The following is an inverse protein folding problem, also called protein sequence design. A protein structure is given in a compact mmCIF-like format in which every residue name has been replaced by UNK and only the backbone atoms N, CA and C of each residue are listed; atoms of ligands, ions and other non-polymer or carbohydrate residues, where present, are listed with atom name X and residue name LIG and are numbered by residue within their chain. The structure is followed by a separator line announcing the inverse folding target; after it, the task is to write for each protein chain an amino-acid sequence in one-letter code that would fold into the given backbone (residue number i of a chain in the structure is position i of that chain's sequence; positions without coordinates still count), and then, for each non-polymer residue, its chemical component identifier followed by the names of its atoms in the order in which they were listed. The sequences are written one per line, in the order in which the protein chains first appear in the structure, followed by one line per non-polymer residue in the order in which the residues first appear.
data_IF_159565421956
#
_entry.id   IF_159565421956
#
_cell.length_a   1.000
_cell.length_b   1.000
_cell.length_c   1.000
_cell.angle_alpha   90.00
_cell.angle_beta   90.00
_cell.angle_gamma   90.00
#
_symmetry.space_group_name_H-M   'P 1'
#
loop_
_entity.id
_entity.type
_entity.pdbx_description
1 polymer ?
#
# COMPACT_ATOMS: atom_id res chain seq x y z
N UNK A 1 -22.85 1.42 3.25
CA UNK A 1 -21.83 1.19 4.04
C UNK A 1 -20.16 1.15 2.82
N UNK A 2 -19.53 1.90 2.79
CA UNK A 2 -18.76 1.58 1.77
C UNK A 2 -17.21 0.30 1.92
N UNK A 3 -17.70 -0.24 1.73
CA UNK A 3 -16.50 -1.60 2.35
C UNK A 3 -15.12 -1.31 1.65
N UNK A 4 -14.57 -0.82 2.53
CA UNK A 4 -13.10 -0.72 2.38
C UNK A 4 -12.08 -1.70 2.33
N UNK A 5 -11.29 -2.28 0.86
CA UNK A 5 -11.14 -3.71 1.35
C UNK A 5 -10.04 -3.83 2.33
N UNK A 6 -9.66 -4.26 3.26
CA UNK A 6 -8.56 -4.20 4.05
C UNK A 6 -7.96 -5.67 4.27
N UNK A 7 -6.16 -5.60 4.40
CA UNK A 7 -5.59 -6.29 3.99
C UNK A 7 -4.64 -6.51 4.96
N UNK A 8 -4.45 -8.05 5.31
CA UNK A 8 -3.85 -8.07 6.76
C UNK A 8 -2.43 -8.84 5.71
N UNK A 9 -1.46 -7.98 6.30
CA UNK A 9 0.22 -8.88 5.36
C UNK A 9 0.69 -9.50 7.19
N UNK A 10 1.37 -10.23 7.19
CA UNK A 10 2.30 -10.68 7.96
C UNK A 10 3.50 -11.01 7.95
N UNK A 11 4.86 -10.52 8.57
CA UNK A 11 6.32 -10.80 8.12
C UNK A 11 6.86 -11.56 9.50
N UNK A 12 7.13 -12.90 9.16
CA UNK A 12 8.15 -13.66 9.93
C UNK A 12 9.80 -13.03 10.62
N UNK A 13 9.65 -13.20 11.12
CA UNK A 13 11.44 -13.46 11.95
C UNK A 13 11.45 -12.31 12.94
N UNK A 14 13.30 -12.11 14.01
CA UNK A 14 12.84 -11.02 14.58
C UNK A 14 12.38 -9.91 14.16
N UNK A 15 12.15 -9.36 15.35
CA UNK A 15 11.77 -7.89 15.24
C UNK A 15 12.01 -6.81 14.41
N UNK A 16 13.32 -6.65 13.97
CA UNK A 16 14.06 -5.80 13.21
C UNK A 16 13.87 -6.18 11.43
N UNK A 17 14.14 -7.59 11.67
CA UNK A 17 13.87 -8.59 10.27
C UNK A 17 12.68 -8.32 9.48
N UNK A 18 11.57 -8.74 10.43
CA UNK A 18 10.32 -8.20 10.35
C UNK A 18 9.75 -6.39 9.44
N UNK A 19 10.59 -5.64 10.62
CA UNK A 19 10.21 -3.91 10.37
C UNK A 19 10.78 -4.11 9.48
N UNK A 20 12.30 -4.31 8.67
CA UNK A 20 12.91 -4.23 7.65
C UNK A 20 11.90 -4.74 6.22
N UNK A 21 11.38 -6.21 6.54
CA UNK A 21 10.48 -6.52 5.65
C UNK A 21 9.38 -5.55 5.23
N UNK A 22 8.57 -5.53 6.39
CA UNK A 22 7.78 -4.36 6.13
C UNK A 22 8.20 -2.84 5.61
N UNK A 23 9.13 -2.28 5.99
CA UNK A 23 9.45 -1.07 5.12
C UNK A 23 9.91 -1.14 3.34
N UNK A 24 10.53 -2.53 3.20
CA UNK A 24 10.24 -2.97 1.84
C UNK A 24 9.17 -2.83 1.23
N UNK A 25 8.36 -3.50 1.86
CA UNK A 25 6.59 -4.02 1.34
C UNK A 25 6.15 -3.11 1.04
N UNK A 26 5.85 -2.20 2.15
CA UNK A 26 5.13 -1.28 2.30
C UNK A 26 5.08 0.09 0.72
N UNK A 27 5.84 0.31 0.46
CA UNK A 27 6.26 1.22 -0.61
C UNK A 27 5.67 0.40 -2.01
N UNK A 28 5.69 -0.61 -2.00
CA UNK A 28 4.70 -1.59 -3.01
C UNK A 28 3.87 -1.74 -3.00
N UNK A 29 3.29 -1.98 -1.62
CA UNK A 29 1.59 -1.83 -1.29
C UNK A 29 1.20 -0.04 -0.71
N UNK A 30 1.80 1.18 -1.01
CA UNK A 30 1.77 2.18 -1.51
C UNK A 30 1.12 2.87 -2.91
N UNK A 31 1.97 2.29 -3.69
CA UNK A 31 1.27 1.97 -5.04
C UNK A 31 0.21 1.73 -5.64
N UNK A 32 -0.32 0.75 -4.73
CA UNK A 32 -1.62 0.01 -4.50
C UNK A 32 -2.61 0.75 -3.90
N UNK A 33 -2.09 2.16 -3.22
CA UNK A 33 -3.19 2.58 -2.73
C UNK A 33 -3.40 2.26 -1.27
N UNK A 34 -2.57 1.46 -0.71
CA UNK A 34 -2.90 0.99 0.10
C UNK A 34 -2.39 1.87 1.62
N UNK A 35 -2.72 1.93 2.86
CA UNK A 35 -2.17 2.63 3.71
C UNK A 35 -1.98 1.63 5.04
N UNK A 36 -0.82 1.56 6.04
CA UNK A 36 -0.46 1.09 6.96
C UNK A 36 -1.83 1.56 8.12
N UNK A 37 -2.74 1.07 8.72
CA UNK A 37 -3.64 1.34 10.06
C UNK A 37 -3.27 1.12 11.47
N UNK A 38 -2.58 -0.65 11.61
CA UNK A 38 -2.22 -0.55 12.67
C UNK A 38 -1.13 -1.78 12.30
N UNK A 39 -0.38 -1.93 13.53
CA UNK A 39 1.17 -3.19 13.73
C UNK A 39 0.96 -3.61 14.90
N UNK A 40 1.11 -4.86 15.10
CA UNK A 40 1.54 -5.70 16.16
C UNK A 40 2.57 -6.63 15.75
N UNK A 41 3.57 -6.99 16.71
CA UNK A 41 4.40 -7.64 17.10
C UNK A 41 3.75 -8.79 18.16
N UNK A 42 3.56 -9.88 17.96
CA UNK A 42 3.81 -10.85 18.79
C UNK A 42 5.45 -11.67 18.36
N UNK A 43 6.17 -11.42 19.24
CA UNK A 43 7.07 -12.31 19.53
C UNK A 43 7.11 -14.06 19.65
N UNK A 44 8.04 -14.73 18.86
CA UNK A 44 7.95 -16.12 19.16
C UNK A 44 7.55 -16.74 20.51
N UNK A 45 7.65 -17.88 20.31
CA UNK A 45 7.09 -18.57 21.66
C UNK A 45 7.41 -20.16 21.51
N UNK A 46 8.23 -20.62 23.19
CA UNK A 46 8.45 -21.98 21.99
C UNK A 46 6.84 -22.63 23.00
N UNK A 47 6.39 -23.63 22.30
CA UNK A 47 4.96 -24.30 22.43
C UNK A 47 5.31 -24.97 23.82
N UNK A 48 4.56 -25.14 25.12
CA UNK A 48 4.40 -26.42 26.33
C UNK A 48 5.06 -27.52 26.04
N UNK A 49 4.89 -28.05 25.09
CA UNK A 49 5.08 -29.35 24.91
C UNK A 49 6.63 -29.88 24.74
N UNK A 50 7.68 -28.44 24.35
CA UNK A 50 8.89 -28.66 24.21
C UNK A 50 9.40 -28.55 25.37
N UNK A 51 8.84 -27.23 26.75
CA UNK A 51 9.40 -27.48 27.81
C UNK A 51 9.04 -28.89 28.55
N UNK A 52 7.99 -29.55 28.61
CA UNK A 52 7.59 -31.12 28.94
C UNK A 52 8.90 -31.83 28.37
N UNK A 53 9.20 -31.67 27.01
CA UNK A 53 10.46 -32.54 26.55
C UNK A 53 11.53 -32.05 27.34
N UNK A 54 11.74 -31.06 27.45
CA UNK A 54 13.23 -30.76 28.29
C UNK A 54 13.13 -31.28 29.67
N UNK A 55 12.05 -30.93 30.54
CA UNK A 55 12.06 -31.27 31.61
C UNK A 55 12.31 -33.37 31.96
N UNK A 56 11.76 -33.32 30.87
CA UNK A 56 12.02 -35.59 30.70
C UNK A 56 13.38 -35.43 30.28
N UNK A 57 13.61 -34.65 29.47
CA UNK A 57 15.42 -35.10 29.48
C UNK A 57 16.41 -34.38 30.14
N UNK A 58 15.63 -33.68 31.14
CA UNK A 58 16.51 -32.98 32.51
C UNK A 58 17.14 -34.17 33.59
N UNK A 59 16.59 -35.01 33.32
CA UNK A 59 17.11 -36.54 34.23
C UNK A 59 18.96 -36.97 33.47
N UNK A 60 18.86 -36.32 31.84
CA UNK A 60 20.18 -36.46 31.59
C UNK A 60 20.39 -34.89 31.52
N UNK A 61 21.75 -34.95 32.04
CA UNK A 61 22.48 -33.49 31.59
C UNK A 61 21.78 -32.46 30.26
N UNK A 62 22.20 -33.22 29.30
CA UNK A 62 21.32 -33.29 28.01
C UNK A 62 19.58 -32.11 27.92
N UNK A 63 18.95 -32.21 29.12
CA UNK A 63 18.07 -31.41 28.72
C UNK A 63 18.40 -30.12 29.78
N UNK A 64 19.03 -30.36 30.59
CA UNK A 64 19.85 -28.97 30.96
C UNK A 64 20.14 -28.14 29.99
N UNK A 65 20.81 -28.59 29.23
CA UNK A 65 21.60 -28.08 27.61
C UNK A 65 20.42 -27.30 27.07
N UNK A 66 19.82 -28.21 26.68
CA UNK A 66 18.60 -27.88 25.94
C UNK A 66 17.31 -26.77 26.68
N UNK A 67 17.84 -26.77 28.12
CA UNK A 67 16.60 -26.12 28.54
C UNK A 67 17.41 -24.48 28.48
N UNK A 68 19.06 -24.41 28.89
CA UNK A 68 19.97 -23.46 28.60
C UNK A 68 19.52 -22.33 27.07
N UNK A 69 19.53 -23.45 26.25
CA UNK A 69 19.68 -23.18 24.99
C UNK A 69 18.32 -22.06 24.33
N UNK A 70 17.07 -22.68 24.82
CA UNK A 70 16.06 -22.08 24.78
C UNK A 70 15.27 -20.76 25.22
N UNK A 71 16.37 -20.80 26.38
CA UNK A 71 16.36 -19.05 27.17
C UNK A 71 17.32 -18.46 26.35
N UNK A 72 17.90 -18.60 25.77
CA UNK A 72 18.92 -17.63 24.95
C UNK A 72 18.54 -17.24 23.68
N UNK A 73 18.04 -18.64 22.51
CA UNK A 73 18.22 -18.17 21.61
C UNK A 73 16.15 -17.80 21.28
N UNK A 74 15.65 -17.15 21.52
CA UNK A 74 14.28 -16.75 21.29
C UNK A 74 13.85 -17.20 19.49
N UNK A 75 12.55 -17.77 19.52
CA UNK A 75 12.39 -18.31 18.20
C UNK A 75 11.35 -16.96 17.42
N UNK A 76 11.76 -16.97 16.10
CA UNK A 76 11.30 -15.56 15.79
C UNK A 76 9.67 -15.59 16.02
N UNK A 77 9.61 -14.04 16.05
CA UNK A 77 8.27 -13.43 15.76
C UNK A 77 7.58 -13.09 14.50
N UNK A 78 6.53 -12.79 15.02
CA UNK A 78 5.39 -12.33 14.03
C UNK A 78 5.05 -10.68 14.09
N UNK A 79 5.07 -10.03 13.33
CA UNK A 79 4.48 -8.51 12.60
C UNK A 79 3.53 -8.58 11.62
N UNK A 80 2.11 -8.67 12.55
CA UNK A 80 1.39 -8.01 11.75
C UNK A 80 0.76 -7.07 11.49
N UNK A 81 0.31 -6.55 9.87
CA UNK A 81 0.09 -5.32 9.72
C UNK A 81 -0.96 -5.02 8.66
N UNK A 82 -2.02 -4.36 9.14
CA UNK A 82 -3.28 -4.24 8.83
C UNK A 82 -3.13 -2.90 7.38
N UNK A 83 -3.49 -3.09 6.09
CA UNK A 83 -3.67 -2.21 5.54
C UNK A 83 -4.94 -1.98 5.05
N UNK A 84 -5.26 -0.42 4.71
CA UNK A 84 -6.67 0.16 4.66
C UNK A 84 -6.65 0.23 2.87
N UNK A 85 -6.89 0.27 2.03
CA UNK A 85 -7.33 0.89 1.15
C UNK A 85 -7.28 2.29 1.13
N UNK A 86 -7.11 3.41 0.91
CA UNK A 86 -7.36 5.02 0.53
C UNK A 86 -8.01 4.81 -0.62
N UNK A 87 -9.18 4.66 -0.94
CA UNK A 87 -10.13 4.61 -1.95
C UNK A 87 -9.40 6.52 -1.80
N UNK A 88 -8.48 6.85 -3.41
CA UNK A 88 -8.62 7.74 -3.84
C UNK A 88 -9.84 9.05 -3.25
N UNK A 89 -10.05 9.55 -2.63
CA UNK A 89 -11.68 10.59 -2.36
C UNK A 89 -11.62 11.36 -3.81
N UNK A 90 -11.05 10.83 -4.56
CA UNK A 90 -10.45 11.77 -6.19
C UNK A 90 -11.17 10.55 -7.00
N UNK A 91 -12.83 10.84 -7.92
CA UNK A 91 -13.32 10.17 -8.80
C UNK A 91 -14.72 8.96 -7.98
N UNK A 92 -15.22 9.29 -7.14
CA UNK A 92 -16.68 8.86 -7.46
C UNK A 92 -17.57 9.87 -6.64
N UNK A 93 -17.80 10.91 -7.40
CA UNK A 93 -18.63 12.22 -7.38
C UNK A 93 -18.33 13.61 -7.53
N UNK A 94 -18.92 13.84 -8.59
CA UNK A 94 -18.84 14.94 -9.17
C UNK A 94 -19.23 16.16 -7.41
N UNK A 95 -18.00 16.31 -6.46
CA UNK A 95 -17.76 17.12 -5.38
C UNK A 95 -16.34 17.66 -4.85
N UNK A 96 -15.71 18.01 -5.84
CA UNK A 96 -14.52 18.92 -5.15
C UNK A 96 -15.07 19.58 -4.54
N UNK A 97 -14.56 20.10 -3.50
CA UNK A 97 -14.62 21.21 -2.18
C UNK A 97 -13.68 22.41 -2.47
N UNK A 98 -14.30 23.58 -2.42
CA UNK A 98 -13.35 25.10 -2.36
C UNK A 98 -13.49 25.66 -0.72
N UNK A 99 -12.58 26.49 -0.43
CA UNK A 99 -12.93 27.49 0.14
C UNK A 99 -13.80 28.97 0.67
N UNK A 100 -14.02 29.00 1.41
CA UNK A 100 -14.76 30.48 0.77
C UNK A 100 -13.97 31.30 1.30
N UNK A 101 -14.58 32.15 0.47
CA UNK A 101 -12.69 33.65 0.74
C UNK A 101 -13.41 34.13 2.40
N UNK A 102 -14.39 34.60 2.39
CA UNK A 102 -15.11 35.36 3.08
C UNK A 102 -14.94 34.70 4.70
N UNK A 103 -15.63 33.19 4.92
CA UNK A 103 -15.32 32.15 6.31
C UNK A 103 -14.70 31.45 6.49
N UNK A 104 -13.70 31.24 4.94
CA UNK A 104 -12.56 29.79 5.27
C UNK A 104 -13.25 28.61 5.43
N UNK A 105 -14.51 28.62 5.43
CA UNK A 105 -15.45 27.05 5.60
C UNK A 105 -15.20 26.10 4.12
N UNK A 106 -15.22 24.72 4.27
CA UNK A 106 -14.99 24.00 3.08
C UNK A 106 -16.64 24.01 2.55
N UNK A 107 -16.89 24.30 1.27
CA UNK A 107 -17.97 23.90 0.68
C UNK A 107 -17.93 23.25 -0.25
N UNK A 108 -19.08 22.75 -0.76
CA UNK A 108 -18.99 22.06 -2.32
C UNK A 108 -18.43 22.79 -3.64
N UNK A 109 -17.72 22.73 -4.60
CA UNK A 109 -17.30 23.07 -5.58
C UNK A 109 -18.38 23.89 -6.77
N UNK A 110 -19.66 22.84 -6.76
CA UNK A 110 -20.94 23.37 -7.56
C UNK A 110 -21.66 24.38 -6.85
N UNK A 111 -21.37 24.13 -5.40
CA UNK A 111 -22.08 25.46 -4.51
C UNK A 111 -22.13 27.17 -5.02
N UNK A 112 -23.13 27.67 -5.14
CA UNK A 112 -22.83 29.21 -5.95
C UNK A 112 -22.98 30.01 -4.89
N UNK A 113 -23.74 29.48 -3.66
CA UNK A 113 -23.12 30.33 -2.39
C UNK A 113 -22.70 29.59 -1.24
N UNK A 114 -22.61 30.16 -0.35
CA UNK A 114 -21.71 29.59 1.16
C UNK A 114 -22.89 29.38 2.21
N UNK A 115 -23.32 28.34 2.54
CA UNK A 115 -24.28 27.78 3.41
C UNK A 115 -24.16 28.49 4.78
N UNK A 116 -22.44 29.26 5.16
CA UNK A 116 -22.41 29.36 6.57
C UNK A 116 -22.36 30.88 6.58
N UNK A 117 -22.12 31.93 5.63
CA UNK A 117 -21.67 33.03 5.80
C UNK A 117 -22.80 34.35 4.68
N UNK A 118 -23.42 33.07 3.40
CA UNK A 118 -24.38 33.64 2.70
C UNK A 118 -23.68 34.57 1.66
N UNK A 119 -22.33 33.71 1.15
CA UNK A 119 -21.05 34.78 0.41
C UNK A 119 -22.08 34.28 -0.90
N UNK A 120 -21.85 35.12 -1.99
CA UNK A 120 -22.57 34.63 -3.71
C UNK A 120 -20.95 34.43 -4.13
N UNK A 121 -21.04 33.18 -5.11
CA UNK A 121 -19.55 32.62 -5.91
C UNK A 121 -20.06 33.66 -7.15
N UNK A 122 -19.00 34.40 -7.64
CA UNK A 122 -19.08 34.41 -9.42
C UNK A 122 -19.41 32.98 -9.64
N UNK A 123 -20.73 33.30 -10.90
CA UNK A 123 -20.94 32.00 -12.04
C UNK A 123 -19.18 31.67 -12.51
N UNK A 124 -18.91 32.61 -13.21
CA UNK A 124 -17.30 32.43 -14.15
C UNK A 124 -16.14 31.70 -13.07
N UNK A 125 -16.08 31.96 -11.90
CA UNK A 125 -15.25 31.58 -11.00
C UNK A 125 -15.76 29.65 -10.54
N UNK A 126 -16.60 29.89 -10.68
CA UNK A 126 -17.32 28.38 -10.61
C UNK A 126 -16.99 27.33 -12.27
N UNK A 127 -17.33 28.16 -13.25
CA UNK A 127 -16.90 27.80 -14.71
C UNK A 127 -15.40 27.35 -14.29
N UNK A 128 -15.22 27.85 -14.33
CA UNK A 128 -13.19 28.31 -14.13
C UNK A 128 -12.72 27.04 -13.36
N UNK A 129 -13.30 27.07 -12.18
CA UNK A 129 -12.78 25.70 -11.45
C UNK A 129 -13.41 24.67 -12.10
N UNK A 130 -14.49 24.22 -13.01
CA UNK A 130 -14.96 23.44 -13.14
C UNK A 130 -14.16 22.92 -14.10
N UNK A 131 -13.65 23.40 -15.04
CA UNK A 131 -12.93 23.22 -16.60
C UNK A 131 -11.67 23.32 -16.10
N UNK A 132 -10.53 23.38 -14.83
CA UNK A 132 -9.91 23.26 -14.50
C UNK A 132 -9.62 21.61 -13.95
N UNK A 133 -10.09 21.67 -13.41
CA UNK A 133 -10.94 20.28 -12.92
C UNK A 133 -10.83 18.92 -13.95
N UNK A 134 -11.65 19.62 -15.18
CA UNK A 134 -12.11 18.45 -16.01
C UNK A 134 -10.59 18.28 -17.09
N UNK A 135 -10.06 19.49 -17.45
CA UNK A 135 -8.62 19.58 -18.18
C UNK A 135 -7.59 19.00 -16.84
N UNK A 136 -7.82 18.39 -15.94
CA UNK A 136 -6.73 18.13 -15.02
C UNK A 136 -7.22 16.36 -14.93
N UNK A 137 -8.25 16.26 -15.51
CA UNK A 137 -8.65 14.60 -15.39
C UNK A 137 -8.32 14.42 -17.04
N UNK A 138 -8.16 14.83 -18.00
CA UNK A 138 -7.91 14.43 -19.02
C UNK A 138 -6.54 14.69 -18.95
N UNK A 139 -5.60 15.37 -18.36
CA UNK A 139 -4.10 15.66 -18.72
C UNK A 139 -3.90 14.01 -18.14
N UNK A 140 -4.61 13.58 -16.91
CA UNK A 140 -4.37 12.34 -16.28
C UNK A 140 -4.36 11.08 -16.96
N UNK A 141 -5.35 11.13 -17.83
CA UNK A 141 -6.10 9.88 -18.60
C UNK A 141 -5.46 9.92 -19.79
N UNK A 142 -4.50 11.40 -20.22
CA UNK A 142 -3.57 11.21 -21.64
C UNK A 142 -2.03 10.50 -20.89
N UNK A 143 -1.56 11.16 -19.71
CA UNK A 143 -0.28 10.46 -19.38
C UNK A 143 -0.81 8.87 -19.03
N UNK A 144 -2.03 8.56 -18.96
CA UNK A 144 -2.16 7.27 -18.56
C UNK A 144 -1.85 6.16 -19.84
N UNK A 145 -2.29 6.50 -21.15
CA UNK A 145 -2.27 6.44 -22.01
C UNK A 145 -1.01 5.87 -22.73
N UNK A 146 -0.43 7.14 -22.13
CA UNK A 146 1.38 7.34 -22.72
C UNK A 146 1.86 6.07 -22.00
N UNK A 147 1.87 5.71 -20.71
CA UNK A 147 2.17 4.75 -19.88
C UNK A 147 1.67 3.20 -20.82
N UNK A 148 1.10 2.99 -20.93
CA UNK A 148 0.64 1.79 -21.46
C UNK A 148 1.41 1.53 -22.73
N UNK A 149 1.15 2.77 -23.72
CA UNK A 149 1.75 2.48 -24.94
C UNK A 149 3.94 2.26 -24.57
N UNK A 150 4.46 3.08 -24.30
CA UNK A 150 5.45 2.62 -23.42
C UNK A 150 5.58 0.96 -23.10
N UNK A 151 4.95 0.86 -22.55
CA UNK A 151 5.03 -0.63 -21.91
C UNK A 151 4.65 -1.75 -23.23
N UNK A 152 3.85 -1.22 -23.89
CA UNK A 152 3.25 -2.02 -25.33
C UNK A 152 4.84 -2.19 -26.33
N UNK A 153 5.40 -0.67 -26.03
CA UNK A 153 6.76 -0.81 -27.24
C UNK A 153 7.91 -1.66 -27.10
N UNK A 154 7.79 -1.55 -25.40
CA UNK A 154 8.91 -2.10 -25.00
C UNK A 154 8.68 -3.78 -25.04
N UNK A 155 7.44 -4.35 -24.60
CA UNK A 155 7.08 -5.40 -25.14
C UNK A 155 7.62 -5.85 -26.80
N UNK A 156 6.68 -5.27 -27.78
CA UNK A 156 7.19 -4.88 -29.24
C UNK A 156 8.61 -5.49 -29.59
N UNK A 157 9.27 -4.08 -28.84
CA UNK A 157 10.85 -4.45 -29.18
C UNK A 157 11.86 -5.46 -28.46
N UNK A 158 10.74 -6.11 -27.64
CA UNK A 158 11.89 -7.29 -27.08
C UNK A 158 11.43 -8.40 -28.00
N UNK A 159 10.13 -8.53 -28.51
CA UNK A 159 9.99 -9.13 -29.59
C UNK A 159 10.51 -9.44 -31.23
N UNK A 160 10.80 -8.23 -31.20
CA UNK A 160 11.45 -8.00 -32.49
C UNK A 160 13.07 -8.33 -32.08
N UNK A 161 14.35 -7.81 -31.42
CA UNK A 161 15.50 -8.07 -31.03
C UNK A 161 15.24 -9.90 -30.71
N UNK A 162 14.16 -10.66 -30.36
CA UNK A 162 14.54 -12.19 -30.00
C UNK A 162 14.00 -12.83 -31.42
N UNK A 163 13.69 -12.37 -32.60
CA UNK A 163 13.48 -12.77 -33.62
C UNK A 163 14.88 -12.41 -34.59
N UNK A 164 15.34 -11.10 -34.60
CA UNK A 164 16.84 -10.67 -35.39
C UNK A 164 17.39 -11.83 -34.79
N UNK A 165 17.84 -12.03 -33.66
CA UNK A 165 18.62 -13.43 -33.08
C UNK A 165 18.54 -14.38 -33.29
N UNK A 166 17.10 -15.04 -33.45
CA UNK A 166 17.04 -16.17 -34.12
C UNK A 166 17.34 -16.63 -35.82
N UNK A 167 17.38 -15.58 -36.30
CA UNK A 167 17.83 -15.38 -37.97
C UNK A 167 18.72 -15.85 -37.84
N UNK A 168 19.90 -15.16 -36.90
CA UNK A 168 21.20 -15.11 -37.27
C UNK A 168 22.11 -16.37 -37.08
N UNK A 169 21.27 -16.79 -36.04
CA UNK A 169 22.03 -18.33 -35.31
C UNK A 169 21.01 -19.77 -35.78
N UNK A 170 21.00 -20.02 -37.11
CA UNK A 170 20.17 -21.17 -36.98
C UNK A 170 21.39 -22.56 -36.68
N UNK A 171 20.67 -23.41 -35.77
CA UNK A 171 20.86 -24.91 -35.38
C UNK A 171 21.30 -25.30 -36.53
N UNK A 172 22.54 -25.93 -36.81
CA UNK A 172 22.79 -27.21 -37.85
C UNK A 172 22.63 -28.57 -37.02
#
# INVERSE_FOLDING_TARGET
MAEHPVVVKTYRGSQDGAARAFKRDAATMGLKGYVPTSQSYAPGSYGCGSFILALILCFAIIGILILIYMLIVKPDGVLSVTYEQRKSQTATGAQGSKICPRCAEQIKAAAQVCRFCNHQFDPQDVVRAVAIDSALTRYEERNARIHDDEETLAHRLGRWVGQQRAQKHPRK
#
